data_IF_599548524581
#
_entry.id   IF_599548524581
#
_cell.length_a   1.000
_cell.length_b   1.000
_cell.length_c   1.000
_cell.angle_alpha   90.00
_cell.angle_beta   90.00
_cell.angle_gamma   90.00
#
_symmetry.space_group_name_H-M   'P 1'
#
loop_
_entity.id
_entity.type
_entity.pdbx_description
1 polymer ?
#
# COMPACT_ATOMS: atom_id res chain seq x y z
N UNK A 1 -11.12 5.70 -5.54
CA UNK A 1 -9.54 5.38 -5.12
C UNK A 1 -8.82 6.09 -6.21
N UNK A 2 -7.86 7.02 -5.27
CA UNK A 2 -7.50 8.15 -5.07
C UNK A 2 -5.85 8.02 -6.54
N UNK A 3 -5.84 8.97 -7.32
CA UNK A 3 -4.64 9.33 -8.10
C UNK A 3 -3.13 9.58 -7.71
N UNK A 4 -3.32 9.27 -6.34
CA UNK A 4 -2.30 9.74 -5.61
C UNK A 4 -1.35 8.46 -4.53
N UNK A 5 -1.77 6.88 -4.86
CA UNK A 5 -1.05 5.87 -4.19
C UNK A 5 -1.29 6.00 -2.78
N UNK A 6 -3.04 6.32 -2.11
CA UNK A 6 -3.29 6.06 -0.91
C UNK A 6 -3.76 4.32 -1.19
N UNK A 7 -2.81 3.76 -0.04
CA UNK A 7 -3.52 2.25 -0.37
C UNK A 7 -5.21 2.46 0.54
N UNK A 8 -5.22 1.00 0.15
CA UNK A 8 -7.15 0.71 0.42
C UNK A 8 -7.02 1.17 2.16
N UNK A 9 -8.25 2.53 2.45
CA UNK A 9 -8.51 2.17 3.94
C UNK A 9 -9.50 1.54 4.18
N UNK A 10 -9.54 1.55 5.35
CA UNK A 10 -10.85 0.94 6.35
C UNK A 10 -12.42 1.05 6.21
N UNK A 11 -12.41 2.30 5.68
CA UNK A 11 -13.64 3.13 4.54
C UNK A 11 -13.75 2.35 3.30
N UNK A 12 -13.12 2.82 2.41
CA UNK A 12 -13.06 2.03 1.52
C UNK A 12 -13.42 0.49 1.28
N UNK A 13 -12.81 -0.22 1.98
CA UNK A 13 -12.82 -1.70 1.67
C UNK A 13 -14.60 -1.99 2.19
N UNK A 14 -14.97 -0.94 3.36
CA UNK A 14 -16.38 -1.21 3.66
C UNK A 14 -17.38 -0.84 2.67
N UNK A 15 -17.04 0.33 2.36
CA UNK A 15 -17.79 0.62 0.89
C UNK A 15 -17.93 -0.13 -0.07
N UNK A 16 -16.81 -0.79 -0.83
CA UNK A 16 -16.90 -1.95 -1.68
C UNK A 16 -17.53 -2.85 -1.36
N UNK A 17 -17.39 -3.45 -0.06
CA UNK A 17 -18.17 -4.56 0.44
C UNK A 17 -19.38 -4.48 0.13
N UNK A 18 -20.27 -3.13 0.77
CA UNK A 18 -21.54 -2.76 0.64
C UNK A 18 -22.36 -2.60 -0.98
N UNK A 19 -21.10 -2.23 -1.98
CA UNK A 19 -21.58 -2.21 -3.20
C UNK A 19 -21.47 -3.95 -4.19
N UNK A 20 -20.84 -4.25 -3.44
CA UNK A 20 -20.46 -6.01 -4.15
C UNK A 20 -22.07 -6.82 -3.37
N UNK A 21 -22.54 -6.37 -2.51
CA UNK A 21 -23.93 -7.15 -2.18
C UNK A 21 -24.76 -6.93 -2.49
N UNK A 22 -25.44 -5.86 -3.67
CA UNK A 22 -26.52 -6.09 -4.39
C UNK A 22 -26.37 -6.88 -5.65
N UNK A 23 -25.01 -7.36 -5.80
CA UNK A 23 -24.50 -7.58 -6.93
C UNK A 23 -24.94 -9.56 -6.87
N UNK A 24 -24.67 -9.88 -5.56
CA UNK A 24 -24.30 -10.99 -5.18
C UNK A 24 -26.09 -11.73 -4.52
N UNK A 25 -27.26 -10.42 -4.24
CA UNK A 25 -28.38 -11.15 -3.71
C UNK A 25 -28.30 -11.60 -2.61
N UNK A 26 -27.59 -11.24 -1.27
CA UNK A 26 -27.04 -11.99 0.02
C UNK A 26 -27.71 -10.86 0.70
N UNK A 27 -28.92 -11.71 1.45
CA UNK A 27 -29.44 -10.67 3.04
C UNK A 27 -28.59 -10.27 3.74
N UNK A 28 -28.28 -8.92 4.13
CA UNK A 28 -27.50 -8.55 4.71
C UNK A 28 -28.05 -7.54 5.57
N UNK A 29 -27.48 -7.68 7.03
CA UNK A 29 -27.92 -6.62 7.76
C UNK A 29 -27.29 -5.20 7.48
N UNK A 30 -26.53 -4.56 6.86
CA UNK A 30 -26.00 -3.41 6.51
C UNK A 30 -27.09 -2.32 5.80
N UNK A 31 -26.42 -1.39 7.01
CA UNK A 31 -27.05 -0.03 6.84
C UNK A 31 -27.33 0.86 5.71
N UNK A 32 -28.36 1.18 4.83
CA UNK A 32 -28.89 1.27 3.71
C UNK A 32 -28.37 2.68 4.31
N UNK A 33 -28.62 3.49 4.84
CA UNK A 33 -28.50 4.76 5.49
C UNK A 33 -26.60 5.00 5.18
N UNK A 34 -26.10 4.40 5.54
CA UNK A 34 -24.33 4.49 5.42
C UNK A 34 -23.70 4.40 4.88
N UNK A 35 -24.25 3.30 3.56
CA UNK A 35 -23.97 3.13 2.14
C UNK A 35 -22.46 2.25 2.98
N UNK A 36 -22.28 1.64 3.82
CA UNK A 36 -21.44 1.07 3.92
C UNK A 36 -21.48 -0.13 5.23
N UNK A 37 -20.45 -1.09 5.58
CA UNK A 37 -20.33 -2.23 6.25
C UNK A 37 -19.92 -1.80 7.39
N UNK A 38 -20.22 -2.48 8.66
CA UNK A 38 -20.09 -2.20 10.22
C UNK A 38 -18.57 -2.42 10.66
N UNK A 39 -18.36 -2.13 11.84
CA UNK A 39 -16.77 -2.04 11.77
C UNK A 39 -16.92 -3.63 12.38
N UNK A 40 -18.07 -3.97 13.25
CA UNK A 40 -18.08 -5.57 13.24
C UNK A 40 -17.89 -6.54 12.36
N UNK A 41 -18.36 -6.33 10.90
CA UNK A 41 -18.18 -6.76 9.72
C UNK A 41 -16.68 -6.77 9.43
N UNK A 42 -16.06 -5.54 9.65
CA UNK A 42 -14.73 -5.87 8.81
C UNK A 42 -13.90 -6.47 9.70
N UNK A 43 -13.81 -6.44 10.85
CA UNK A 43 -13.27 -7.00 12.01
C UNK A 43 -13.07 -8.75 11.79
N UNK A 44 -14.41 -9.21 11.71
CA UNK A 44 -14.61 -10.35 11.38
C UNK A 44 -14.14 -10.97 9.78
N UNK A 45 -14.47 -10.05 9.20
CA UNK A 45 -13.88 -10.50 7.66
C UNK A 45 -12.33 -10.82 8.08
N UNK A 46 -11.87 -9.66 8.04
CA UNK A 46 -10.42 -9.54 8.63
C UNK A 46 -9.57 -10.75 9.57
N UNK A 47 -10.60 -10.88 10.20
CA UNK A 47 -9.89 -12.02 10.77
C UNK A 47 -10.14 -13.76 10.21
N UNK A 48 -10.93 -13.53 9.17
CA UNK A 48 -11.88 -15.20 8.50
C UNK A 48 -10.30 -15.12 7.46
N UNK A 49 -9.75 -13.93 6.93
CA UNK A 49 -8.87 -13.82 5.61
C UNK A 49 -6.94 -13.14 6.27
N UNK A 50 -7.19 -13.18 7.30
CA UNK A 50 -6.10 -12.76 7.92
C UNK A 50 -4.81 -13.51 7.27
N UNK A 51 -4.61 -14.80 6.82
CA UNK A 51 -3.66 -15.37 5.98
C UNK A 51 -3.46 -14.77 4.37
N UNK A 52 -4.40 -14.24 4.07
CA UNK A 52 -4.32 -13.73 2.72
C UNK A 52 -4.81 -12.11 2.18
N UNK A 53 -5.23 -11.54 3.46
CA UNK A 53 -5.14 -10.12 3.65
C UNK A 53 -4.61 -9.28 4.87
N UNK A 54 -4.06 -8.42 4.46
CA UNK A 54 -3.45 -7.03 5.27
C UNK A 54 -4.05 -5.91 4.68
N UNK A 55 -4.75 -5.10 6.21
CA UNK A 55 -4.75 -3.32 5.55
C UNK A 55 -3.88 -3.19 6.41
N UNK A 56 -2.84 -2.32 5.21
CA UNK A 56 -1.46 -1.77 5.48
C UNK A 56 -2.00 -0.44 6.18
N UNK A 57 -1.24 0.37 7.07
CA UNK A 57 -1.09 1.91 6.64
C UNK A 57 -0.11 2.12 6.11
N UNK A 58 -0.49 2.71 5.17
CA UNK A 58 0.57 3.46 3.98
C UNK A 58 1.59 4.34 5.05
N UNK A 59 2.92 3.83 4.13
CA UNK A 59 4.14 4.58 5.28
C UNK A 59 3.85 6.10 4.12
N UNK A 60 4.55 7.45 5.07
CA UNK A 60 4.27 8.59 4.29
C UNK A 60 5.48 8.51 2.99
N UNK A 61 5.46 7.76 2.25
CA UNK A 61 5.81 8.15 1.20
C UNK A 61 5.21 8.75 0.18
N UNK A 62 6.16 10.19 0.17
CA UNK A 62 6.18 11.23 -0.15
C UNK A 62 5.45 11.04 -2.13
N UNK A 63 4.37 12.07 -2.91
CA UNK A 63 4.64 11.32 -4.04
C UNK A 63 6.18 11.43 -4.70
N UNK A 64 7.04 12.65 -4.33
CA UNK A 64 8.33 12.68 -5.14
C UNK A 64 8.97 11.40 -5.01
N UNK A 65 8.97 10.68 -3.53
CA UNK A 65 9.84 9.56 -3.44
C UNK A 65 9.12 8.41 -4.38
N UNK A 66 7.53 8.70 -4.59
CA UNK A 66 7.23 7.07 -5.48
C UNK A 66 7.62 7.35 -7.03
N UNK A 67 7.50 8.83 -7.36
CA UNK A 67 8.10 9.42 -8.86
C UNK A 67 9.51 8.89 -9.02
N UNK A 68 10.46 8.76 -8.08
CA UNK A 68 11.34 8.77 -8.29
C UNK A 68 12.53 7.61 -8.05
N UNK A 69 11.38 6.75 -7.75
CA UNK A 69 11.61 5.58 -7.46
C UNK A 69 11.07 4.41 -9.16
N UNK A 70 11.93 5.05 -10.18
CA UNK A 70 11.69 4.40 -11.44
C UNK A 70 12.99 3.85 -11.60
N UNK A 71 13.14 3.35 -12.90
CA UNK A 71 14.18 2.66 -13.55
C UNK A 71 15.59 3.46 -13.89
N UNK A 72 15.17 4.47 -14.42
CA UNK A 72 15.97 5.29 -15.00
C UNK A 72 16.81 6.07 -14.15
N UNK A 73 15.57 6.58 -12.93
CA UNK A 73 16.79 7.63 -11.72
C UNK A 73 17.50 6.28 -10.49
N UNK A 74 17.08 5.16 -10.74
CA UNK A 74 17.74 4.07 -9.85
C UNK A 74 18.96 3.74 -10.48
N UNK A 75 19.21 3.47 -11.81
CA UNK A 75 20.06 3.24 -12.55
C UNK A 75 21.56 3.94 -12.13
N UNK A 76 20.64 5.59 -12.44
CA UNK A 76 22.03 6.56 -12.48
C UNK A 76 22.55 6.76 -11.03
N UNK A 77 21.38 6.70 -10.20
CA UNK A 77 22.07 6.19 -8.52
C UNK A 77 23.16 5.29 -8.61
N UNK A 78 23.13 4.14 -8.94
CA UNK A 78 23.72 2.89 -8.69
C UNK A 78 25.18 3.26 -9.70
N UNK A 79 24.86 3.61 -11.25
CA UNK A 79 25.92 4.20 -11.77
C UNK A 79 26.80 5.20 -11.26
N UNK A 80 26.47 6.10 -10.33
CA UNK A 80 26.95 7.04 -9.27
C UNK A 80 27.80 6.51 -8.53
N UNK A 81 27.31 5.66 -7.54
CA UNK A 81 27.64 4.81 -6.60
C UNK A 81 28.87 4.39 -7.31
N UNK A 82 28.27 3.78 -8.34
CA UNK A 82 30.09 2.72 -8.41
C UNK A 82 31.05 2.98 -8.71
N UNK A 83 30.54 4.57 -9.46
CA UNK A 83 31.56 5.23 -10.07
C UNK A 83 32.27 5.98 -8.63
N UNK A 84 31.37 6.72 -7.68
CA UNK A 84 32.10 7.13 -6.72
C UNK A 84 33.23 6.12 -5.60
N UNK A 85 32.28 4.49 -5.66
CA UNK A 85 33.18 3.63 -4.74
C UNK A 85 34.77 3.39 -5.65
N UNK A 86 34.36 3.42 -7.22
CA UNK A 86 35.78 2.74 -7.55
C UNK A 86 36.53 3.89 -7.93
N UNK A 87 36.46 5.69 -8.09
CA UNK A 87 37.15 6.90 -7.77
C UNK A 87 38.14 6.58 -6.77
N UNK A 88 37.28 6.62 -5.37
CA UNK A 88 37.63 7.13 -4.20
C UNK A 88 38.00 5.33 -3.67
N UNK A 89 37.95 4.52 -4.47
CA UNK A 89 38.74 3.41 -4.21
C UNK A 89 38.12 3.05 -2.67
N UNK A 90 36.98 3.00 -2.44
CA UNK A 90 36.03 2.34 -1.13
C UNK A 90 36.18 1.16 -0.97
N UNK A 91 36.30 0.62 0.15
CA UNK A 91 36.56 -0.91 0.65
C UNK A 91 35.21 -1.08 1.56
N UNK A 92 34.32 -2.16 1.39
CA UNK A 92 33.46 -2.66 1.85
C UNK A 92 33.41 -2.16 3.43
N UNK A 93 34.63 -2.73 4.25
CA UNK A 93 35.10 -1.89 5.72
C UNK A 93 34.83 -0.52 5.91
N UNK A 94 35.54 0.31 4.82
CA UNK A 94 35.69 1.61 5.36
C UNK A 94 33.83 2.13 5.43
N UNK A 95 33.38 1.79 4.61
CA UNK A 95 31.52 1.77 4.52
C UNK A 95 31.16 1.14 6.33
N UNK A 96 30.97 1.88 7.52
CA UNK A 96 30.30 1.01 8.23
C UNK A 96 28.95 0.48 8.30
N UNK A 97 29.20 -0.80 8.11
CA UNK A 97 27.72 -1.26 7.93
C UNK A 97 27.11 -1.59 9.27
#
# INVERSE_FOLDING_TARGET
MDQMYYGLTRKDLRSMAFQLDPRNSLPHPFSFLRESTGKDWLYGFMKRHKASLSIRKTTGTSLNRALGFNKEDVNEFFNLLEKLMTENNFHCEDLQC
#
